data_IF_821024771065
#
_entry.id   IF_821024771065
#
_cell.length_a   1.000
_cell.length_b   1.000
_cell.length_c   1.000
_cell.angle_alpha   90.00
_cell.angle_beta   90.00
_cell.angle_gamma   90.00
#
_symmetry.space_group_name_H-M   'P 1'
#
loop_
_entity.id
_entity.type
_entity.pdbx_description
1 polymer ?
#
# COMPACT_ATOMS: atom_id res chain seq x y z
N UNK A 1 -9.32 -5.76 14.65
CA UNK A 1 -8.35 -5.40 13.36
C UNK A 1 -8.73 -5.84 12.33
N UNK A 2 -9.29 -6.81 12.10
CA UNK A 2 -10.13 -7.01 10.90
C UNK A 2 -10.83 -5.96 9.55
N UNK A 3 -11.15 -4.17 10.38
CA UNK A 3 -10.94 -3.27 9.18
C UNK A 3 -9.92 -2.81 9.11
N UNK A 4 -8.81 -2.89 9.51
CA UNK A 4 -7.59 -2.42 8.97
C UNK A 4 -7.10 -3.05 7.20
N UNK A 5 -7.41 -4.71 7.51
CA UNK A 5 -6.86 -5.50 7.12
C UNK A 5 -7.44 -5.65 5.36
N UNK A 6 -8.90 -5.60 5.63
CA UNK A 6 -9.59 -5.07 4.75
C UNK A 6 -9.44 -4.10 3.98
N UNK A 7 -8.85 -2.65 4.71
CA UNK A 7 -8.98 -1.76 3.40
C UNK A 7 -7.42 -1.57 3.33
N UNK A 8 -6.27 -2.56 3.51
CA UNK A 8 -4.85 -2.48 3.03
C UNK A 8 -5.03 -3.34 1.97
N UNK A 9 -5.88 -4.82 1.82
CA UNK A 9 -6.15 -5.76 1.01
C UNK A 9 -6.79 -4.20 -0.17
N UNK A 10 -7.49 -4.03 -0.04
CA UNK A 10 -7.98 -3.03 -1.29
C UNK A 10 -6.97 -2.26 -1.69
N UNK A 11 -6.44 -1.15 -0.81
CA UNK A 11 -5.26 -0.62 -1.34
C UNK A 11 -3.80 -1.16 -2.15
N UNK A 12 -3.81 -2.61 -1.83
CA UNK A 12 -2.89 -3.19 -2.47
C UNK A 12 -2.89 -3.57 -3.97
N UNK A 13 -4.66 -4.19 -3.43
CA UNK A 13 -5.21 -4.60 -5.07
C UNK A 13 -5.43 -3.25 -5.95
N UNK A 14 -5.59 -2.04 -5.35
CA UNK A 14 -6.25 -1.03 -6.53
C UNK A 14 -4.38 -0.17 -7.02
N UNK A 15 -3.63 -0.24 -6.14
CA UNK A 15 -2.12 -0.22 -6.36
C UNK A 15 -0.92 -0.50 -6.77
N UNK A 16 -0.77 -1.66 -6.85
CA UNK A 16 0.48 -2.48 -6.88
C UNK A 16 0.76 -2.73 -8.54
N UNK A 17 0.28 -2.50 -9.37
CA UNK A 17 0.60 -2.66 -10.69
C UNK A 17 1.34 -1.08 -11.00
N UNK A 18 0.69 0.22 -10.56
CA UNK A 18 1.47 1.47 -10.38
C UNK A 18 2.04 2.10 -9.77
N UNK A 19 2.43 1.07 -8.42
CA UNK A 19 3.71 1.36 -7.67
C UNK A 19 5.08 0.63 -8.09
N UNK A 20 4.56 -0.61 -8.44
CA UNK A 20 5.43 -1.56 -9.38
C UNK A 20 6.14 -0.51 -10.69
N UNK A 21 4.81 -0.33 -11.01
CA UNK A 21 5.63 0.22 -12.48
C UNK A 21 6.28 1.54 -12.34
N UNK A 22 6.10 2.43 -11.28
CA UNK A 22 6.86 3.51 -11.37
C UNK A 22 7.96 3.17 -9.94
N UNK A 23 7.94 2.27 -9.56
CA UNK A 23 9.56 1.53 -8.97
C UNK A 23 10.56 1.30 -9.98
N UNK A 24 9.65 0.26 -10.95
CA UNK A 24 10.51 0.17 -12.19
C UNK A 24 11.62 1.28 -13.64
N UNK A 25 10.12 2.42 -13.67
CA UNK A 25 10.41 3.73 -14.00
C UNK A 25 11.45 4.35 -13.48
N UNK A 26 11.84 4.11 -12.16
CA UNK A 26 12.49 4.96 -11.13
C UNK A 26 14.09 4.08 -10.87
N UNK A 27 13.86 3.23 -10.78
CA UNK A 27 15.45 2.02 -10.43
C UNK A 27 15.82 1.60 -12.22
N UNK A 28 14.91 1.31 -12.74
CA UNK A 28 15.07 0.69 -14.16
C UNK A 28 15.67 -1.16 -13.96
N UNK A 29 15.68 -1.52 -12.33
CA UNK A 29 15.70 -2.77 -12.12
C UNK A 29 14.52 -3.33 -11.36
N UNK A 30 14.11 -4.72 -11.90
CA UNK A 30 12.95 -5.35 -11.32
C UNK A 30 13.05 -5.62 -9.94
N UNK A 31 14.18 -5.79 -9.16
CA UNK A 31 14.22 -6.49 -8.31
C UNK A 31 13.82 -5.06 -6.88
N UNK A 32 14.93 -4.19 -7.30
CA UNK A 32 14.73 -2.85 -6.89
C UNK A 32 13.39 -2.45 -6.81
N UNK A 33 12.37 -2.48 -7.86
CA UNK A 33 11.48 -2.14 -8.27
C UNK A 33 10.57 -3.21 -7.22
N UNK A 34 10.61 -4.15 -7.09
CA UNK A 34 10.00 -5.09 -5.83
C UNK A 34 9.53 -4.77 -5.07
N UNK A 35 11.33 -4.51 -4.07
CA UNK A 35 11.70 -3.71 -2.77
C UNK A 35 11.01 -2.48 -2.73
N UNK A 36 11.13 -1.69 -3.32
CA UNK A 36 11.03 -0.26 -3.53
C UNK A 36 9.10 -0.20 -2.98
N UNK A 37 8.37 -1.17 -4.21
CA UNK A 37 7.10 -1.44 -3.78
C UNK A 37 6.38 -1.68 -2.48
N UNK A 38 7.40 -3.16 -2.28
CA UNK A 38 6.85 -3.87 -0.61
C UNK A 38 7.16 -2.74 0.44
N UNK A 39 8.44 -1.76 0.23
CA UNK A 39 8.76 -1.32 1.44
C UNK A 39 7.46 0.06 1.94
N UNK A 40 6.92 0.59 0.31
CA UNK A 40 6.08 1.57 0.29
C UNK A 40 4.63 0.85 1.02
N UNK A 41 4.37 -0.24 0.67
CA UNK A 41 2.96 -0.83 1.46
C UNK A 41 3.05 -1.71 2.65
N UNK A 42 4.40 -1.80 3.24
CA UNK A 42 4.54 -2.17 4.82
C UNK A 42 4.62 -0.81 5.44
N UNK A 43 5.24 0.23 4.96
CA UNK A 43 4.83 1.83 5.31
C UNK A 43 3.19 2.33 5.42
N UNK A 44 2.44 2.01 4.47
CA UNK A 44 0.96 2.28 4.18
C UNK A 44 0.48 1.45 5.32
N UNK A 45 0.88 0.48 5.28
CA UNK A 45 0.14 -0.37 6.46
C UNK A 45 0.32 0.07 7.76
N UNK A 46 1.42 0.29 8.42
CA UNK A 46 2.10 0.86 9.53
C UNK A 46 0.95 2.21 9.86
N UNK A 47 1.05 2.85 8.44
CA UNK A 47 0.47 4.35 9.09
C UNK A 47 -1.34 3.97 9.23
N UNK A 48 -1.88 3.07 8.22
CA UNK A 48 -3.27 2.51 8.40
C UNK A 48 -3.61 1.91 9.99
N UNK A 49 -2.56 1.10 10.61
CA UNK A 49 -2.67 0.93 12.12
C UNK A 49 -3.05 2.36 12.72
N UNK A 50 -2.41 3.37 12.73
CA UNK A 50 -2.42 4.26 13.26
C UNK A 50 -3.34 5.32 13.37
N UNK A 51 -4.59 4.95 12.33
CA UNK A 51 -5.67 5.74 12.05
C UNK A 51 -6.68 6.07 13.02
N UNK A 52 -7.63 6.56 12.81
CA UNK A 52 -8.88 6.36 13.81
C UNK A 52 -9.95 5.73 13.29
N UNK A 53 -10.61 4.68 14.08
CA UNK A 53 -11.69 4.15 13.49
C UNK A 53 -12.55 5.28 12.54
N UNK A 54 -13.02 5.99 13.00
CA UNK A 54 -13.57 7.13 11.56
C UNK A 54 -12.51 6.85 10.44
N UNK A 55 -11.28 7.76 10.17
CA UNK A 55 -11.11 7.47 9.49
C UNK A 55 -10.76 6.71 8.48
N UNK A 56 -10.64 5.26 9.08
CA UNK A 56 -10.86 3.83 8.94
C UNK A 56 -12.10 4.06 7.61
N UNK A 57 -13.18 4.23 8.10
CA UNK A 57 -14.78 4.09 7.35
C UNK A 57 -14.89 4.91 6.60
N UNK A 58 -14.21 6.25 6.82
CA UNK A 58 -14.17 6.68 5.37
C UNK A 58 -13.32 6.53 4.29
N UNK A 59 -12.07 5.67 4.44
CA UNK A 59 -11.46 4.96 3.31
C UNK A 59 -12.03 3.52 2.56
N UNK A 60 -13.25 3.01 3.64
CA UNK A 60 -13.87 1.87 3.01
C UNK A 60 -15.33 2.26 1.96
N UNK A 61 -15.31 3.51 1.60
CA UNK A 61 -16.49 3.62 1.05
C UNK A 61 -15.00 4.05 -0.67
#
# INVERSE_FOLDING_TARGET
MEGTDRVFERLVRDNQNRIYALGLALTGNRHDAEDVAQDTFVRAYRALATYTPERIRDLKQ
#
